data_IF_456548480670
#
_entry.id   IF_456548480670
#
_cell.length_a   1.000
_cell.length_b   1.000
_cell.length_c   1.000
_cell.angle_alpha   90.00
_cell.angle_beta   90.00
_cell.angle_gamma   90.00
#
_symmetry.space_group_name_H-M   'P 1'
#
loop_
_entity.id
_entity.type
_entity.pdbx_description
1 polymer ?
#
# COMPACT_ATOMS: atom_id res chain seq x y z
N UNK A 1 75.23 61.72 -67.83
CA UNK A 1 75.67 60.74 -69.10
C UNK A 1 75.47 59.78 -68.62
N UNK A 2 74.72 58.60 -68.75
CA UNK A 2 75.42 56.87 -68.89
C UNK A 2 74.81 57.03 -67.69
N UNK A 3 74.42 55.54 -67.42
CA UNK A 3 73.87 54.51 -68.01
C UNK A 3 73.38 53.52 -67.05
N UNK A 4 71.81 52.85 -67.57
CA UNK A 4 71.82 51.67 -67.55
C UNK A 4 71.89 50.41 -66.49
N UNK A 5 71.00 49.57 -65.90
CA UNK A 5 69.65 48.94 -66.20
C UNK A 5 69.51 47.90 -65.89
N UNK A 6 68.42 46.87 -65.57
CA UNK A 6 68.50 45.95 -65.70
C UNK A 6 68.60 44.78 -64.46
N UNK A 7 68.20 44.50 -63.36
CA UNK A 7 67.12 43.45 -63.11
C UNK A 7 67.38 42.33 -62.96
N UNK A 8 66.96 41.08 -62.08
CA UNK A 8 66.33 39.99 -62.41
C UNK A 8 66.28 39.58 -60.29
N UNK A 9 65.04 39.42 -60.06
CA UNK A 9 63.48 38.90 -60.36
C UNK A 9 63.80 37.61 -59.38
N UNK A 10 63.26 36.88 -58.88
CA UNK A 10 62.11 35.97 -58.22
C UNK A 10 61.81 35.70 -57.12
N UNK A 11 60.49 35.86 -56.51
CA UNK A 11 59.18 35.39 -56.90
C UNK A 11 59.48 35.14 -55.17
N UNK A 12 57.74 34.92 -54.59
CA UNK A 12 56.88 34.65 -55.25
C UNK A 12 55.44 34.14 -53.88
N UNK A 13 54.37 35.13 -54.20
CA UNK A 13 53.14 34.58 -53.51
C UNK A 13 52.83 35.65 -52.38
N UNK A 14 51.94 36.13 -52.19
CA UNK A 14 50.61 36.25 -52.18
C UNK A 14 49.79 37.18 -51.81
N UNK A 15 48.81 38.10 -52.32
CA UNK A 15 48.32 38.85 -51.90
C UNK A 15 46.80 38.46 -51.00
N UNK A 16 46.19 38.82 -50.10
CA UNK A 16 45.31 39.81 -50.22
C UNK A 16 44.40 40.28 -48.96
N UNK A 17 44.41 41.72 -48.86
CA UNK A 17 43.52 42.64 -48.61
C UNK A 17 42.07 42.02 -47.36
N UNK A 18 41.98 42.55 -46.71
CA UNK A 18 40.52 42.83 -45.56
C UNK A 18 40.80 43.29 -44.45
N UNK A 19 40.65 44.29 -43.71
CA UNK A 19 39.19 45.48 -43.74
C UNK A 19 38.55 44.60 -42.68
N UNK A 20 38.25 45.71 -41.67
CA UNK A 20 36.86 45.16 -40.94
C UNK A 20 37.55 44.49 -39.49
N UNK A 21 38.01 44.90 -38.76
CA UNK A 21 38.14 44.99 -37.24
C UNK A 21 36.45 45.72 -37.10
N UNK A 22 35.42 44.61 -37.36
CA UNK A 22 34.27 44.79 -36.82
C UNK A 22 34.28 44.16 -35.66
N UNK A 23 33.82 44.85 -34.67
CA UNK A 23 33.43 44.51 -33.33
C UNK A 23 32.07 43.47 -33.40
N UNK A 24 32.61 42.22 -33.54
CA UNK A 24 31.74 41.56 -32.59
C UNK A 24 31.50 41.45 -31.24
N UNK A 25 30.71 42.58 -30.88
CA UNK A 25 29.39 42.13 -29.70
C UNK A 25 28.71 41.32 -30.15
N UNK A 26 29.12 40.05 -30.15
CA UNK A 26 28.06 39.06 -30.00
C UNK A 26 26.72 39.65 -28.93
N UNK A 27 26.07 40.58 -29.42
CA UNK A 27 24.67 40.54 -28.73
C UNK A 27 23.91 38.99 -28.01
N UNK A 28 24.76 38.16 -27.54
CA UNK A 28 23.88 37.42 -26.83
C UNK A 28 22.89 38.44 -25.75
N UNK A 29 21.91 39.26 -26.21
CA UNK A 29 20.69 39.34 -25.43
C UNK A 29 19.87 38.68 -26.17
N UNK A 30 20.03 37.29 -25.47
CA UNK A 30 19.05 36.16 -26.00
C UNK A 30 17.52 37.01 -25.24
N UNK A 31 16.59 36.60 -25.07
CA UNK A 31 15.11 37.07 -24.19
C UNK A 31 15.84 36.66 -23.22
N UNK A 32 15.52 37.37 -21.99
CA UNK A 32 15.46 36.59 -20.31
C UNK A 32 14.67 35.78 -19.81
N UNK A 33 13.79 36.05 -21.04
CA UNK A 33 12.68 34.85 -21.13
C UNK A 33 12.91 33.83 -21.20
N UNK A 34 13.19 33.44 -22.61
CA UNK A 34 13.50 32.17 -23.00
C UNK A 34 14.94 31.31 -22.49
N UNK A 35 15.55 32.20 -21.85
CA UNK A 35 17.19 31.59 -20.67
C UNK A 35 16.62 30.96 -19.73
N UNK A 36 15.70 31.56 -18.73
CA UNK A 36 15.29 30.76 -17.66
C UNK A 36 14.18 30.08 -18.08
N UNK A 37 13.46 29.98 -19.26
CA UNK A 37 12.72 28.76 -19.46
C UNK A 37 13.59 27.97 -20.23
N UNK A 38 14.48 27.73 -20.86
CA UNK A 38 15.56 26.81 -21.18
C UNK A 38 15.86 26.47 -19.76
N UNK A 39 16.76 26.95 -18.96
CA UNK A 39 17.31 26.53 -17.61
C UNK A 39 16.07 25.92 -16.60
N UNK A 40 15.01 26.21 -16.68
CA UNK A 40 14.05 25.63 -15.93
C UNK A 40 13.83 23.86 -16.43
N UNK A 41 13.38 24.12 -18.21
CA UNK A 41 13.60 22.39 -18.69
C UNK A 41 14.92 22.11 -18.11
N UNK A 42 15.98 22.30 -18.63
CA UNK A 42 17.12 21.53 -17.93
C UNK A 42 17.52 21.53 -16.34
N UNK A 43 16.70 21.87 -15.70
CA UNK A 43 16.06 21.20 -14.36
C UNK A 43 15.41 20.27 -13.83
N UNK A 44 14.51 20.15 -15.22
CA UNK A 44 13.20 19.59 -15.27
C UNK A 44 13.03 18.39 -16.11
N UNK A 45 14.13 18.14 -16.27
CA UNK A 45 14.59 16.85 -17.91
C UNK A 45 14.57 15.87 -16.83
N UNK A 46 15.23 15.57 -15.90
CA UNK A 46 15.22 14.13 -15.01
C UNK A 46 13.91 13.99 -14.08
N UNK A 47 13.00 14.99 -14.07
CA UNK A 47 11.88 15.14 -13.00
C UNK A 47 10.96 14.57 -14.08
N UNK A 48 10.59 14.90 -15.46
CA UNK A 48 10.22 14.66 -15.93
C UNK A 48 10.15 12.99 -16.92
N UNK A 49 11.28 12.27 -17.08
CA UNK A 49 11.68 11.48 -17.32
C UNK A 49 10.74 10.46 -15.85
N UNK A 50 11.60 11.01 -14.68
CA UNK A 50 10.63 10.14 -13.90
C UNK A 50 8.97 10.04 -13.29
N UNK A 51 8.47 10.98 -13.75
CA UNK A 51 7.13 11.36 -13.46
C UNK A 51 6.21 10.63 -14.74
N UNK A 52 7.49 10.27 -16.32
CA UNK A 52 6.52 9.56 -17.38
C UNK A 52 7.00 8.00 -16.67
N UNK A 53 8.17 7.76 -15.66
CA UNK A 53 7.63 6.40 -15.55
C UNK A 53 6.92 6.56 -14.02
N UNK A 54 6.52 7.04 -13.40
CA UNK A 54 5.70 6.93 -12.50
C UNK A 54 4.26 6.76 -13.36
N UNK A 55 3.92 7.66 -14.19
CA UNK A 55 2.28 7.90 -15.03
C UNK A 55 2.05 6.57 -15.43
N UNK A 56 3.39 5.63 -16.24
CA UNK A 56 3.32 4.38 -16.96
C UNK A 56 2.74 3.73 -16.04
N UNK A 57 3.25 3.50 -14.62
CA UNK A 57 3.10 2.64 -13.62
C UNK A 57 1.47 2.71 -13.05
N UNK A 58 1.01 3.71 -13.66
CA UNK A 58 -0.42 3.91 -12.67
C UNK A 58 -1.13 3.90 -13.79
N UNK A 59 -1.19 4.28 -14.88
CA UNK A 59 -2.00 4.16 -16.26
C UNK A 59 -2.17 3.06 -16.30
N UNK A 60 -1.79 1.51 -16.13
CA UNK A 60 -2.00 0.12 -16.26
C UNK A 60 -2.77 -0.17 -15.13
N UNK A 61 -3.30 0.83 -14.34
CA UNK A 61 -4.25 0.55 -12.93
C UNK A 61 -5.85 0.76 -13.58
N UNK A 62 -6.37 -0.56 -13.86
CA UNK A 62 -7.65 -0.27 -14.27
C UNK A 62 -8.98 -0.07 -13.05
N UNK A 63 -9.91 0.65 -12.66
CA UNK A 63 -10.11 1.28 -12.02
C UNK A 63 -11.80 0.86 -11.75
N UNK A 64 -11.90 0.36 -12.84
CA UNK A 64 -13.36 -0.32 -12.94
C UNK A 64 -13.31 -1.93 -12.65
N UNK A 65 -12.36 -2.63 -13.63
CA UNK A 65 -11.63 -3.81 -12.60
C UNK A 65 -11.47 -4.24 -11.15
N UNK A 66 -11.00 -3.14 -10.53
CA UNK A 66 -11.05 -3.12 -9.05
C UNK A 66 -12.83 -3.00 -8.27
N UNK A 67 -13.37 -1.84 -9.01
CA UNK A 67 -14.74 -1.89 -8.10
C UNK A 67 -15.36 -3.51 -8.64
N UNK A 68 -14.87 -3.88 -9.66
CA UNK A 68 -15.97 -4.95 -9.89
C UNK A 68 -15.62 -5.89 -9.00
N UNK A 69 -13.70 -6.33 -9.11
CA UNK A 69 -13.39 -7.50 -8.11
C UNK A 69 -13.90 -7.27 -6.36
N UNK A 70 -13.67 -6.20 -6.10
CA UNK A 70 -14.27 -5.98 -4.87
C UNK A 70 -15.45 -6.09 -4.34
N UNK A 71 -16.26 -6.06 -5.65
CA UNK A 71 -18.27 -6.37 -5.22
C UNK A 71 -18.47 -7.72 -5.73
N UNK A 72 -17.50 -8.51 -6.54
CA UNK A 72 -17.84 -10.03 -6.75
C UNK A 72 -17.31 -10.68 -5.62
N UNK A 73 -17.42 -10.66 -4.37
CA UNK A 73 -17.37 -11.49 -3.34
C UNK A 73 -17.29 -13.23 -3.35
N UNK A 74 -17.79 -13.47 -4.78
CA UNK A 74 -17.97 -14.87 -4.84
C UNK A 74 -16.83 -15.68 -5.61
N UNK A 75 -16.45 -15.21 -6.63
CA UNK A 75 -15.42 -15.65 -7.29
C UNK A 75 -14.07 -15.36 -6.45
N UNK A 76 -13.40 -16.37 -5.70
CA UNK A 76 -12.27 -16.93 -5.07
C UNK A 76 -11.10 -17.12 -6.51
N UNK A 77 -11.04 -16.61 -7.29
CA UNK A 77 -10.33 -16.56 -8.80
C UNK A 77 -9.64 -16.06 -9.09
N UNK A 78 -8.86 -14.50 -8.64
CA UNK A 78 -7.96 -13.48 -9.12
C UNK A 78 -7.41 -12.87 -7.60
N UNK A 79 -7.07 -13.75 -6.39
CA UNK A 79 -6.79 -13.28 -5.25
C UNK A 79 -5.07 -12.59 -5.79
N UNK A 80 -4.18 -13.34 -6.81
CA UNK A 80 -2.81 -13.29 -7.05
C UNK A 80 -2.82 -11.83 -7.75
N UNK A 81 -3.68 -11.55 -8.68
CA UNK A 81 -3.79 -10.38 -9.28
C UNK A 81 -3.70 -8.96 -8.71
N UNK A 82 -4.40 -9.07 -7.34
CA UNK A 82 -4.92 -7.97 -6.50
C UNK A 82 -3.13 -7.71 -5.69
N UNK A 83 -2.87 -8.97 -5.10
CA UNK A 83 -1.27 -8.82 -4.43
C UNK A 83 -0.43 -8.65 -5.22
N UNK A 84 -0.37 -8.92 -6.55
CA UNK A 84 0.83 -8.88 -7.43
C UNK A 84 0.71 -6.69 -7.30
N UNK A 85 -0.76 -6.46 -8.15
CA UNK A 85 -1.13 -4.77 -7.87
C UNK A 85 -0.14 -3.92 -6.85
N UNK A 86 -0.91 -4.67 -5.72
CA UNK A 86 -0.46 -4.21 -4.34
C UNK A 86 0.85 -3.97 -3.78
N UNK A 87 1.89 -4.67 -4.43
CA UNK A 87 2.74 -5.36 -3.89
C UNK A 87 3.90 -4.28 -5.18
N UNK A 88 3.68 -4.30 -5.93
CA UNK A 88 3.80 -3.54 -7.09
C UNK A 88 4.05 -1.87 -6.91
N UNK A 89 2.77 -1.99 -6.67
CA UNK A 89 2.38 -0.08 -5.90
C UNK A 89 3.37 0.52 -4.59
N UNK A 90 3.12 -0.09 -3.53
CA UNK A 90 3.95 -0.86 -2.34
C UNK A 90 5.46 -0.40 -2.77
N UNK A 91 6.25 -1.62 -3.69
CA UNK A 91 7.68 -1.85 -3.54
C UNK A 91 8.14 -0.63 -5.13
N UNK A 92 7.68 -0.63 -5.86
CA UNK A 92 8.47 -0.05 -6.71
C UNK A 92 7.47 1.38 -7.53
N UNK A 93 6.71 1.08 -7.19
CA UNK A 93 5.46 2.85 -7.57
C UNK A 93 5.45 4.09 -6.82
N UNK A 94 5.65 4.05 -5.49
CA UNK A 94 5.41 4.82 -4.52
C UNK A 94 6.40 5.27 -4.31
N UNK A 95 7.78 4.76 -3.94
CA UNK A 95 9.34 5.13 -3.84
C UNK A 95 9.32 6.32 -4.67
N UNK A 96 9.16 5.61 -6.15
CA UNK A 96 9.25 6.51 -7.43
C UNK A 96 8.57 7.90 -7.06
N UNK A 97 7.10 7.67 -7.01
CA UNK A 97 6.55 8.71 -6.75
C UNK A 97 6.55 10.05 -5.47
N UNK A 98 7.35 8.87 -4.40
CA UNK A 98 7.91 10.12 -3.57
C UNK A 98 8.84 11.22 -4.19
N UNK A 99 9.78 10.12 -4.58
CA UNK A 99 11.08 10.17 -5.21
C UNK A 99 10.55 12.15 -6.19
N UNK A 100 9.51 11.96 -6.74
CA UNK A 100 9.27 12.31 -7.95
C UNK A 100 8.29 14.15 -7.34
N UNK A 101 7.65 13.45 -6.05
CA UNK A 101 7.68 14.94 -5.07
C UNK A 101 8.56 15.57 -4.46
N UNK A 102 9.41 15.00 -3.94
CA UNK A 102 10.28 15.32 -3.16
C UNK A 102 11.18 15.96 -4.36
N UNK A 103 11.74 15.70 -5.29
CA UNK A 103 12.63 16.60 -6.33
C UNK A 103 12.52 17.43 -7.02
N UNK A 104 10.88 17.72 -7.15
CA UNK A 104 9.97 18.74 -7.94
C UNK A 104 9.75 19.49 -7.08
N UNK A 105 9.66 19.09 -5.72
CA UNK A 105 9.18 20.26 -4.93
C UNK A 105 10.49 21.34 -4.48
N UNK A 106 12.02 20.75 -4.94
CA UNK A 106 13.14 21.07 -4.65
C UNK A 106 13.54 21.99 -5.84
N UNK A 107 12.61 22.52 -7.28
CA UNK A 107 13.34 23.24 -8.21
C UNK A 107 12.31 24.95 -7.84
N UNK A 108 13.42 25.56 -7.76
CA UNK A 108 13.15 27.33 -7.78
C UNK A 108 13.04 28.05 -8.92
N UNK A 109 11.93 28.83 -9.10
CA UNK A 109 12.45 30.09 -10.22
C UNK A 109 11.47 30.81 -10.08
N UNK A 110 12.40 31.82 -10.52
CA UNK A 110 12.28 33.48 -9.70
C UNK A 110 11.07 34.02 -10.87
N UNK A 111 10.41 33.51 -11.98
CA UNK A 111 9.44 33.83 -12.97
C UNK A 111 7.95 33.44 -12.50
N UNK A 112 7.02 34.25 -12.06
CA UNK A 112 5.95 33.97 -11.85
C UNK A 112 5.10 33.23 -13.19
N UNK A 113 5.23 33.39 -14.40
CA UNK A 113 4.42 32.67 -15.39
C UNK A 113 4.72 31.05 -15.37
N UNK A 114 6.65 30.87 -15.35
CA UNK A 114 6.93 29.43 -14.54
C UNK A 114 6.88 28.68 -13.64
N UNK A 115 6.68 29.67 -12.66
CA UNK A 115 6.26 29.36 -10.86
C UNK A 115 5.07 28.67 -11.27
N UNK A 116 3.62 29.40 -11.74
CA UNK A 116 2.55 29.14 -12.16
C UNK A 116 2.21 27.80 -12.47
N UNK A 117 3.39 27.25 -13.70
CA UNK A 117 3.22 26.02 -14.48
C UNK A 117 3.88 24.98 -13.56
N UNK A 118 4.86 25.39 -12.95
CA UNK A 118 5.79 24.70 -12.02
C UNK A 118 4.34 24.19 -10.93
N UNK A 119 3.47 24.49 -10.35
CA UNK A 119 2.94 24.21 -9.03
C UNK A 119 1.65 23.57 -9.63
N UNK A 120 1.68 23.69 -11.01
CA UNK A 120 0.34 22.58 -11.39
C UNK A 120 0.90 21.28 -11.26
N UNK A 121 2.55 21.81 -11.87
CA UNK A 121 2.84 19.72 -12.03
C UNK A 121 3.40 19.57 -10.36
N UNK A 122 3.63 19.97 -9.43
CA UNK A 122 4.20 19.78 -8.16
C UNK A 122 2.33 19.33 -7.71
N UNK A 123 1.26 19.70 -7.90
CA UNK A 123 0.20 19.11 -7.13
C UNK A 123 -0.36 18.07 -7.89
N UNK A 124 0.15 18.08 -9.29
CA UNK A 124 -0.02 16.64 -10.30
C UNK A 124 0.77 15.33 -9.59
N UNK A 125 2.37 15.99 -9.03
CA UNK A 125 2.91 14.82 -8.14
C UNK A 125 2.64 14.64 -7.13
N UNK A 126 2.23 15.47 -6.16
CA UNK A 126 1.43 15.00 -4.81
C UNK A 126 0.37 14.58 -5.07
N UNK A 127 -0.65 14.42 -6.67
CA UNK A 127 -1.65 13.70 -6.25
C UNK A 127 -1.48 12.29 -6.67
N UNK A 128 0.01 11.66 -7.38
CA UNK A 128 0.14 10.70 -7.84
C UNK A 128 0.54 9.85 -6.59
N UNK A 129 1.65 10.55 -6.14
CA UNK A 129 2.18 9.98 -4.83
C UNK A 129 0.70 9.24 -3.87
N UNK A 130 0.02 10.69 -3.25
CA UNK A 130 -1.23 10.05 -3.05
C UNK A 130 -2.51 8.81 -3.44
N UNK A 131 -2.41 9.02 -4.43
CA UNK A 131 -2.83 8.14 -5.73
C UNK A 131 -2.32 6.69 -5.29
N UNK A 132 -1.26 6.69 -5.14
CA UNK A 132 -0.69 5.33 -5.21
C UNK A 132 -0.17 4.62 -3.74
N UNK A 133 -0.11 5.52 -2.73
CA UNK A 133 -0.26 5.26 -1.63
C UNK A 133 -1.62 4.93 -0.82
N UNK A 134 -3.03 5.34 -1.29
CA UNK A 134 -3.85 5.15 -0.72
C UNK A 134 -4.68 3.84 -1.18
N UNK A 135 -4.14 3.68 -2.53
CA UNK A 135 -4.47 2.53 -3.75
C UNK A 135 -3.83 1.30 -2.71
N UNK A 136 -2.98 1.16 -2.62
CA UNK A 136 -1.69 0.54 -2.00
C UNK A 136 -2.82 0.15 -0.54
N UNK A 137 -2.82 1.06 0.31
CA UNK A 137 -3.03 0.72 1.49
C UNK A 137 -4.58 -0.11 1.53
N UNK A 138 -5.47 0.46 0.80
CA UNK A 138 -6.77 0.02 0.32
C UNK A 138 -6.53 -1.70 0.10
N UNK A 139 -5.89 -1.97 -1.32
CA UNK A 139 -5.90 -3.52 -1.76
C UNK A 139 -5.03 -4.46 -0.80
N UNK A 140 -3.88 -3.77 0.13
CA UNK A 140 -3.39 -4.58 1.22
C UNK A 140 -4.50 -4.77 2.32
N UNK A 141 -5.14 -3.83 3.08
CA UNK A 141 -5.90 -4.01 3.62
C UNK A 141 -7.66 -4.93 3.43
N UNK A 142 -7.69 -4.62 2.25
CA UNK A 142 -9.23 -5.68 1.20
C UNK A 142 -8.58 -7.28 1.48
N UNK A 143 -7.32 -7.22 0.76
CA UNK A 143 -6.56 -8.81 0.96
C UNK A 143 -6.53 -9.02 2.26
N UNK A 144 -5.85 -8.58 3.21
CA UNK A 144 -5.92 -8.83 4.83
C UNK A 144 -7.33 -9.24 5.14
N UNK A 145 -8.57 -8.77 5.20
CA UNK A 145 -9.73 -8.76 5.03
C UNK A 145 -10.38 -9.67 4.58
N UNK A 146 -10.06 -10.55 3.75
CA UNK A 146 -10.45 -12.04 3.09
C UNK A 146 -9.91 -13.07 3.83
N UNK A 147 -8.43 -12.97 3.94
CA UNK A 147 -7.59 -13.96 4.83
C UNK A 147 -7.77 -13.90 5.95
N UNK A 148 -8.22 -12.93 6.73
CA UNK A 148 -8.96 -12.45 8.17
C UNK A 148 -10.36 -13.71 8.45
N UNK A 149 -10.86 -13.75 7.38
CA UNK A 149 -12.16 -13.92 7.08
C UNK A 149 -11.85 -15.70 6.79
N UNK A 150 -10.70 -16.36 6.12
CA UNK A 150 -10.69 -17.41 5.65
C UNK A 150 -10.17 -17.91 6.76
N UNK A 151 -9.36 -17.06 7.56
CA UNK A 151 -9.00 -17.88 9.15
C UNK A 151 -9.79 -18.01 9.67
N UNK A 152 -10.81 -17.51 9.55
CA UNK A 152 -11.94 -17.68 10.71
C UNK A 152 -12.92 -18.54 10.71
N UNK A 153 -13.23 -18.69 9.24
CA UNK A 153 -13.96 -20.01 8.39
C UNK A 153 -13.28 -21.25 8.84
N UNK A 154 -11.56 -21.34 8.66
CA UNK A 154 -11.11 -22.62 9.07
C UNK A 154 -10.73 -22.45 10.49
N UNK A 155 -10.93 -21.89 11.18
CA UNK A 155 -11.05 -22.18 12.82
C UNK A 155 -12.38 -22.67 13.33
N UNK A 156 -13.44 -21.68 12.55
CA UNK A 156 -14.79 -22.53 12.74
C UNK A 156 -14.62 -23.87 12.42
N UNK A 157 -14.39 -24.92 11.36
CA UNK A 157 -14.67 -25.67 10.99
C UNK A 157 -13.40 -26.96 11.59
N UNK A 158 -12.00 -25.93 12.58
CA UNK A 158 -11.54 -27.20 13.08
C UNK A 158 -12.20 -27.38 14.68
N UNK A 159 -13.19 -26.41 14.74
CA UNK A 159 -13.98 -26.23 16.38
C UNK A 159 -14.97 -27.23 16.25
N UNK A 160 -15.48 -27.26 14.85
CA UNK A 160 -16.38 -28.51 14.48
C UNK A 160 -15.73 -29.98 14.42
N UNK A 161 -14.66 -30.13 14.07
CA UNK A 161 -14.31 -31.75 14.06
C UNK A 161 -13.52 -31.85 15.53
N UNK A 162 -12.80 -30.86 16.12
CA UNK A 162 -12.51 -31.40 17.62
C UNK A 162 -13.74 -31.39 18.59
N UNK A 163 -14.82 -30.57 18.46
CA UNK A 163 -16.24 -31.02 19.28
C UNK A 163 -16.56 -32.46 19.05
N UNK A 164 -16.75 -32.68 17.71
CA UNK A 164 -16.87 -34.32 17.21
C UNK A 164 -16.41 -35.17 17.83
N UNK A 165 -15.22 -35.35 17.53
CA UNK A 165 -13.73 -36.28 17.94
C UNK A 165 -13.95 -36.49 19.29
N UNK A 166 -14.49 -34.79 20.85
CA UNK A 166 -14.23 -35.09 21.74
C UNK A 166 -15.46 -35.93 22.33
N UNK A 167 -16.72 -35.54 21.85
CA UNK A 167 -17.78 -35.71 22.23
C UNK A 167 -18.70 -37.81 21.70
N UNK A 168 -17.56 -38.04 20.68
CA UNK A 168 -17.53 -39.63 19.88
C UNK A 168 -16.98 -40.27 21.18
N UNK A 169 -15.63 -39.64 21.71
CA UNK A 169 -15.11 -40.31 22.67
C UNK A 169 -15.80 -40.31 24.45
N UNK A 170 -16.53 -39.01 24.48
CA UNK A 170 -17.55 -39.37 25.62
C UNK A 170 -18.44 -40.21 25.75
N UNK A 171 -18.62 -40.16 24.49
CA UNK A 171 -19.91 -41.46 24.25
C UNK A 171 -19.95 -42.57 24.40
N UNK A 172 -18.72 -42.96 24.18
CA UNK A 172 -18.09 -44.34 23.75
C UNK A 172 -17.45 -44.71 25.47
N UNK A 173 -17.39 -43.92 25.87
CA UNK A 173 -17.05 -44.48 27.37
C UNK A 173 -17.96 -45.39 28.07
N UNK A 174 -17.38 -46.63 28.79
CA UNK A 174 -18.36 -47.06 29.39
C UNK A 174 -17.60 -47.87 30.78
N UNK A 175 -16.14 -47.77 31.09
CA UNK A 175 -15.83 -48.14 32.55
C UNK A 175 -16.19 -46.77 33.11
N UNK A 176 -16.57 -47.24 34.70
CA UNK A 176 -16.45 -46.47 36.02
C UNK A 176 -15.48 -45.31 35.97
N UNK A 177 -14.41 -45.88 35.83
CA UNK A 177 -13.43 -44.71 36.50
C UNK A 177 -12.98 -43.80 34.80
N UNK A 178 -13.04 -43.91 33.84
CA UNK A 178 -13.08 -43.24 32.64
C UNK A 178 -14.17 -42.46 32.68
N UNK A 179 -15.59 -43.01 33.05
CA UNK A 179 -16.56 -41.89 32.66
C UNK A 179 -16.64 -40.86 34.58
N UNK A 180 -16.23 -41.66 35.33
CA UNK A 180 -15.70 -40.52 36.72
C UNK A 180 -14.85 -39.49 35.86
N UNK A 181 -14.15 -39.73 35.43
CA UNK A 181 -12.69 -38.59 34.89
C UNK A 181 -12.89 -37.71 33.59
N UNK A 182 -14.34 -37.98 32.72
CA UNK A 182 -14.49 -37.25 32.01
C UNK A 182 -15.97 -36.41 32.49
N UNK A 183 -16.71 -36.79 33.36
CA UNK A 183 -17.55 -35.86 33.96
C UNK A 183 -16.50 -34.88 34.59
N UNK A 184 -15.89 -35.25 35.46
CA UNK A 184 -14.45 -34.07 35.68
C UNK A 184 -14.61 -32.91 35.11
N UNK A 185 -14.13 -33.28 33.95
CA UNK A 185 -13.50 -32.92 32.26
C UNK A 185 -14.86 -31.97 32.12
N UNK A 186 -16.05 -32.46 32.09
CA UNK A 186 -17.51 -31.87 31.49
C UNK A 186 -17.87 -30.15 32.40
N UNK A 187 -17.75 -30.87 34.34
CA UNK A 187 -17.62 -29.85 34.95
C UNK A 187 -16.86 -28.26 34.41
N UNK A 188 -15.53 -28.90 34.38
CA UNK A 188 -14.78 -27.32 33.98
C UNK A 188 -15.02 -27.30 33.19
N UNK A 189 -15.27 -27.57 31.77
CA UNK A 189 -15.44 -27.29 30.80
C UNK A 189 -17.12 -26.48 30.78
N UNK A 190 -17.89 -26.84 31.20
CA UNK A 190 -19.38 -26.09 31.30
C UNK A 190 -18.98 -24.70 32.08
N UNK A 191 -18.18 -24.63 33.49
CA UNK A 191 -17.93 -23.50 34.34
C UNK A 191 -16.90 -22.44 33.06
N UNK A 192 -15.82 -23.11 32.23
CA UNK A 192 -15.45 -22.55 31.41
C UNK A 192 -15.92 -22.02 30.29
N UNK A 193 -17.04 -22.44 29.43
CA UNK A 193 -18.24 -22.01 28.64
C UNK A 193 -18.84 -21.12 29.28
N UNK A 194 -19.73 -21.29 30.14
CA UNK A 194 -20.59 -20.04 31.12
C UNK A 194 -19.46 -18.90 31.16
N UNK A 195 -18.40 -18.41 31.65
CA UNK A 195 -17.56 -17.71 31.69
C UNK A 195 -17.40 -16.93 30.34
N UNK A 196 -17.13 -17.77 29.40
CA UNK A 196 -16.52 -17.14 28.30
C UNK A 196 -17.55 -16.54 27.47
N UNK A 197 -18.82 -17.16 27.45
CA UNK A 197 -20.08 -17.00 26.87
C UNK A 197 -20.36 -15.59 27.00
N UNK A 198 -20.11 -15.53 28.51
CA UNK A 198 -20.63 -13.68 29.40
C UNK A 198 -19.78 -13.14 28.84
N UNK A 199 -18.48 -13.83 29.20
CA UNK A 199 -17.26 -12.39 28.98
C UNK A 199 -17.42 -12.15 27.29
N UNK A 200 -17.91 -12.46 25.73
CA UNK A 200 -17.90 -12.57 24.85
C UNK A 200 -19.05 -11.78 24.63
N UNK A 201 -19.92 -11.45 25.34
CA UNK A 201 -21.63 -10.51 24.55
C UNK A 201 -21.36 -9.46 23.99
N UNK A 202 -20.44 -8.33 25.04
CA UNK A 202 -20.11 -7.10 24.70
C UNK A 202 -19.54 -7.12 22.93
N UNK A 203 -18.87 -8.63 22.78
CA UNK A 203 -18.33 -7.94 21.30
C UNK A 203 -19.53 -8.24 19.75
N UNK A 204 -20.55 -8.58 20.44
CA UNK A 204 -21.61 -8.28 19.81
C UNK A 204 -22.55 -7.05 19.88
N UNK A 205 -22.13 -5.91 20.73
CA UNK A 205 -22.99 -5.00 21.36
C UNK A 205 -22.29 -3.62 20.64
N UNK A 206 -22.99 -2.71 20.91
CA UNK A 206 -22.49 -1.25 19.52
C UNK A 206 -21.78 -0.84 20.61
N UNK A 207 -20.67 -1.62 21.19
CA UNK A 207 -19.57 -0.52 21.65
C UNK A 207 -18.48 -0.31 20.78
N UNK A 208 -18.06 1.12 21.23
CA UNK A 208 -16.86 1.30 19.97
C UNK A 208 -15.70 0.13 19.85
N UNK A 209 -15.30 0.30 18.64
CA UNK A 209 -14.11 -0.99 18.40
C UNK A 209 -12.98 -1.17 19.49
N UNK A 210 -12.53 -0.04 19.26
CA UNK A 210 -11.21 0.27 20.57
C UNK A 210 -11.88 -0.41 22.04
N UNK A 211 -13.34 -0.64 22.83
CA UNK A 211 -13.67 -1.21 23.88
C UNK A 211 -13.91 -2.12 23.65
N UNK A 212 -14.56 -3.01 22.21
CA UNK A 212 -14.58 -4.86 21.50
C UNK A 212 -12.87 -5.08 21.55
N UNK A 213 -11.76 -4.28 21.16
CA UNK A 213 -10.02 -4.52 20.90
C UNK A 213 -10.00 -5.22 22.97
N UNK A 214 -10.11 -3.83 23.75
CA UNK A 214 -9.57 -4.59 25.14
C UNK A 214 -9.69 -5.16 25.98
N UNK A 215 -11.63 -5.64 25.62
CA UNK A 215 -12.26 -6.77 25.92
C UNK A 215 -11.42 -8.17 25.23
N UNK A 216 -11.22 -8.06 24.25
CA UNK A 216 -10.39 -9.29 24.03
C UNK A 216 -9.11 -9.32 24.31
N UNK A 217 -8.62 -8.31 24.27
CA UNK A 217 -6.96 -8.28 24.75
C UNK A 217 -6.77 -8.49 26.32
N UNK A 218 -7.41 -7.59 27.25
CA UNK A 218 -7.66 -7.87 28.74
C UNK A 218 -8.41 -9.03 29.27
N UNK A 219 -9.52 -9.33 28.54
CA UNK A 219 -10.32 -9.93 29.63
C UNK A 219 -10.51 -11.50 28.57
N UNK A 220 -10.87 -11.79 27.59
CA UNK A 220 -10.93 -12.69 26.81
C UNK A 220 -9.82 -13.43 26.63
N UNK A 221 -8.51 -13.21 26.12
CA UNK A 221 -7.26 -14.07 25.93
C UNK A 221 -6.81 -14.26 27.31
N UNK A 222 -6.22 -13.48 28.47
CA UNK A 222 -6.47 -13.66 29.79
C UNK A 222 -7.49 -15.21 30.26
N UNK A 223 -8.34 -14.74 30.28
CA UNK A 223 -9.70 -16.02 30.65
C UNK A 223 -8.88 -17.10 30.05
N UNK A 224 -8.87 -17.22 28.58
CA UNK A 224 -8.76 -18.57 27.75
C UNK A 224 -7.43 -18.93 28.23
N UNK A 225 -6.33 -18.28 28.96
CA UNK A 225 -5.47 -18.98 29.40
C UNK A 225 -5.64 -19.41 30.84
N UNK A 226 -6.56 -19.04 31.64
CA UNK A 226 -6.85 -19.75 32.88
C UNK A 226 -7.58 -20.84 32.87
N UNK A 227 -8.65 -20.83 31.62
CA UNK A 227 -9.33 -21.91 31.68
C UNK A 227 -8.23 -22.89 30.59
N UNK A 228 -7.30 -23.09 30.06
CA UNK A 228 -6.19 -23.69 29.82
C UNK A 228 -5.87 -24.33 30.51
N UNK A 229 -5.47 -23.39 31.85
CA UNK A 229 -4.47 -24.08 32.97
C UNK A 229 -5.49 -24.88 34.19
N UNK A 230 -6.69 -24.89 33.44
CA UNK A 230 -7.82 -25.46 34.82
C UNK A 230 -8.06 -26.76 34.41
N UNK A 231 -8.23 -26.91 33.17
CA UNK A 231 -8.16 -28.21 32.59
C UNK A 231 -6.51 -29.20 32.42
N UNK A 232 -5.78 -28.56 32.30
CA UNK A 232 -4.51 -29.22 32.60
C UNK A 232 -4.07 -29.55 33.76
N UNK A 233 -4.52 -28.98 35.19
CA UNK A 233 -4.27 -29.44 36.26
C UNK A 233 -5.35 -30.33 37.52
N UNK A 234 -6.33 -30.57 36.42
CA UNK A 234 -6.91 -31.70 36.77
C UNK A 234 -6.06 -33.36 36.64
N UNK A 235 -6.18 -33.87 37.47
CA UNK A 235 -5.28 -35.15 37.79
C UNK A 235 -6.42 -36.26 37.11
N UNK A 236 -5.92 -36.67 36.02
CA UNK A 236 -6.48 -38.22 35.40
C UNK A 236 -5.81 -39.32 35.08
N UNK A 237 -6.52 -40.57 35.07
CA UNK A 237 -5.06 -41.84 35.00
C UNK A 237 -5.33 -42.73 33.89
N UNK A 238 -6.53 -42.16 33.07
CA UNK A 238 -7.45 -43.36 31.93
C UNK A 238 -7.00 -42.02 30.78
N UNK A 239 -6.57 -43.32 29.95
CA UNK A 239 -6.94 -42.62 28.29
C UNK A 239 -7.52 -41.68 27.92
N UNK A 240 -8.54 -42.22 27.85
CA UNK A 240 -9.81 -41.71 26.85
C UNK A 240 -10.14 -40.16 27.38
N UNK A 241 -9.94 -40.32 28.93
CA UNK A 241 -10.05 -38.56 29.81
C UNK A 241 -8.95 -37.93 29.38
N UNK A 242 -7.80 -38.22 29.16
CA UNK A 242 -6.76 -37.25 28.45
C UNK A 242 -6.51 -37.08 27.20
N UNK A 243 -7.21 -38.12 26.74
CA UNK A 243 -7.71 -37.15 24.75
C UNK A 243 -8.75 -36.15 25.29
N UNK A 244 -9.74 -36.43 25.73
CA UNK A 244 -10.56 -35.65 26.15
C UNK A 244 -10.44 -34.17 26.24
N UNK A 245 -9.32 -34.27 27.69
CA UNK A 245 -8.55 -32.97 27.68
C UNK A 245 -7.52 -32.67 26.42
N UNK A 246 -6.35 -33.01 26.10
CA UNK A 246 -5.89 -32.50 24.82
C UNK A 246 -6.84 -31.92 23.70
N UNK A 247 -8.07 -32.94 23.27
CA UNK A 247 -8.63 -32.59 22.51
C UNK A 247 -9.65 -30.69 22.68
N UNK A 248 -9.93 -31.06 24.28
CA UNK A 248 -10.21 -29.89 24.67
C UNK A 248 -9.51 -28.39 24.90
N UNK A 249 -8.53 -29.02 25.24
CA UNK A 249 -6.86 -27.92 25.25
C UNK A 249 -6.84 -27.32 23.89
N UNK A 250 -6.40 -27.84 22.66
CA UNK A 250 -6.43 -27.80 20.79
C UNK A 250 -8.15 -27.05 21.15
N UNK A 251 -8.98 -27.17 21.24
CA UNK A 251 -10.18 -26.05 20.90
C UNK A 251 -10.10 -24.70 21.99
N UNK A 252 -9.41 -24.63 23.07
CA UNK A 252 -9.23 -23.61 23.56
C UNK A 252 -8.01 -22.58 23.07
N UNK A 253 -6.63 -23.23 22.33
CA UNK A 253 -6.11 -22.35 21.53
C UNK A 253 -6.83 -21.90 20.41
N UNK A 254 -7.69 -22.88 19.87
CA UNK A 254 -8.40 -22.30 18.51
C UNK A 254 -9.24 -21.17 18.76
N UNK A 255 -10.04 -20.93 19.95
CA UNK A 255 -10.89 -19.96 20.61
C UNK A 255 -9.52 -18.66 20.46
N UNK A 256 -8.54 -18.84 21.03
CA UNK A 256 -7.60 -17.86 21.35
C UNK A 256 -7.11 -16.86 19.55
N UNK A 257 -6.69 -18.01 18.61
CA UNK A 257 -6.69 -17.68 17.58
C UNK A 257 -7.89 -17.17 17.05
N UNK A 258 -9.21 -17.39 17.47
CA UNK A 258 -10.51 -17.10 16.66
C UNK A 258 -10.63 -15.43 17.16
N UNK A 259 -10.15 -14.97 18.78
CA UNK A 259 -10.61 -13.48 19.01
C UNK A 259 -9.69 -12.64 19.09
N UNK A 260 -8.00 -13.17 18.36
CA UNK A 260 -7.32 -12.82 17.98
C UNK A 260 -7.45 -12.55 16.24
N UNK A 261 -8.14 -13.20 15.34
CA UNK A 261 -8.22 -12.89 14.15
C UNK A 261 -9.66 -12.26 13.74
N UNK A 262 -10.55 -12.38 14.89
CA UNK A 262 -11.90 -11.48 15.16
C UNK A 262 -11.20 -10.20 15.47
N UNK A 263 -10.26 -9.79 16.30
CA UNK A 263 -9.72 -8.39 16.48
C UNK A 263 -9.10 -7.58 14.71
N UNK A 264 -8.34 -8.50 14.25
CA UNK A 264 -7.87 -8.68 12.48
C UNK A 264 -9.30 -7.75 12.10
N UNK A 265 -9.86 -9.02 11.51
CA UNK A 265 -11.22 -8.60 11.34
C UNK A 265 -12.00 -7.18 11.16
N UNK A 266 -11.94 -6.87 12.71
CA UNK A 266 -13.33 -5.84 13.38
C UNK A 266 -11.62 -4.61 12.86
N UNK A 267 -10.56 -4.39 12.96
CA UNK A 267 -9.48 -3.50 12.10
C UNK A 267 -9.70 -3.00 10.50
N UNK A 268 -9.60 -3.91 10.12
CA UNK A 268 -9.46 -3.99 8.42
C UNK A 268 -11.24 -3.48 7.94
N UNK A 269 -12.00 -3.94 8.36
CA UNK A 269 -13.35 -3.48 8.11
C UNK A 269 -13.47 -2.18 8.80
N UNK A 270 -12.93 -1.06 10.31
CA UNK A 270 -12.73 0.32 10.30
C UNK A 270 -12.12 0.68 9.20
N UNK A 271 -10.71 0.13 8.52
CA UNK A 271 -10.20 1.28 7.48
C UNK A 271 -10.25 1.25 6.71
N UNK A 272 -11.17 0.02 6.35
CA UNK A 272 -12.07 -0.31 4.66
C UNK A 272 -13.49 0.80 4.75
N UNK A 273 -13.73 1.09 5.74
CA UNK A 273 -14.72 1.84 5.82
C UNK A 273 -14.59 3.06 5.77
N UNK A 274 -13.52 4.02 6.42
CA UNK A 274 -12.85 5.18 6.68
C UNK A 274 -12.04 5.53 4.92
N UNK A 275 -11.46 4.26 3.67
CA UNK A 275 -10.93 4.50 2.94
C UNK A 275 -12.16 4.32 1.85
N UNK A 276 -12.45 5.65 0.98
CA UNK A 276 -13.23 5.31 0.14
C UNK A 276 -12.83 4.58 -1.28
N UNK A 277 -12.64 4.17 -1.41
CA UNK A 277 -11.92 3.19 -3.33
C UNK A 277 -12.75 4.65 -4.04
N UNK A 278 -13.93 5.03 -4.33
CA UNK A 278 -14.16 5.86 -5.39
C UNK A 278 -13.08 7.12 -5.16
N UNK A 279 -13.11 7.95 -4.25
CA UNK A 279 -12.33 8.74 -4.21
C UNK A 279 -10.48 8.76 -4.26
N UNK A 280 -10.61 7.63 -4.13
CA UNK A 280 -8.85 6.95 -4.48
C UNK A 280 -8.78 7.14 -5.75
N UNK A 281 -9.83 6.48 -6.56
CA UNK A 281 -9.70 6.37 -8.37
C UNK A 281 -10.17 7.45 -8.81
N UNK A 282 -10.87 8.91 -8.32
CA UNK A 282 -10.97 10.28 -8.30
C UNK A 282 -9.69 11.12 -8.44
N UNK A 283 -8.81 10.05 -7.97
CA UNK A 283 -7.05 11.27 -8.11
C UNK A 283 -6.17 10.90 -8.94
N UNK A 284 -6.94 9.52 -9.64
CA UNK A 284 -6.09 9.29 -11.11
C UNK A 284 -6.71 9.97 -11.97
N UNK A 285 -8.03 10.15 -12.22
CA UNK A 285 -8.63 11.65 -13.23
C UNK A 285 -8.05 12.73 -12.57
N UNK A 286 -7.71 13.33 -11.61
CA UNK A 286 -7.49 14.90 -11.14
C UNK A 286 -5.83 14.75 -11.54
N UNK A 287 -4.77 13.95 -11.71
CA UNK A 287 -3.53 13.93 -11.54
C UNK A 287 -3.49 14.44 -13.50
N UNK A 288 -4.08 13.19 -14.00
CA UNK A 288 -3.99 13.25 -15.55
C UNK A 288 -4.36 14.37 -15.83
N UNK A 289 -5.48 15.03 -15.51
CA UNK A 289 -6.15 16.50 -16.14
C UNK A 289 -5.30 17.33 -15.57
N UNK A 290 -4.25 17.68 -14.71
CA UNK A 290 -3.43 18.62 -14.04
C UNK A 290 -1.96 17.79 -15.30
N UNK A 291 -1.34 16.91 -15.35
CA UNK A 291 -0.51 16.93 -16.63
C UNK A 291 -0.73 17.35 -17.72
N UNK A 292 -1.92 17.01 -18.11
CA UNK A 292 -2.53 18.16 -19.42
C UNK A 292 -2.54 19.41 -19.63
N UNK A 293 -2.80 20.04 -18.44
CA UNK A 293 -3.08 21.21 -18.35
C UNK A 293 -1.17 21.85 -18.24
N UNK A 294 -0.61 21.48 -17.24
CA UNK A 294 0.77 21.41 -17.56
C UNK A 294 1.12 21.32 -18.78
N UNK A 295 1.10 20.38 -19.29
CA UNK A 295 1.90 20.42 -21.13
C UNK A 295 1.16 21.45 -21.48
N UNK A 296 0.28 21.75 -21.65
CA UNK A 296 -0.48 22.86 -22.32
C UNK A 296 0.02 24.14 -21.99
N UNK A 297 0.57 24.45 -20.06
CA UNK A 297 0.44 26.01 -20.53
C UNK A 297 1.99 26.07 -20.47
N UNK A 298 2.87 24.84 -20.62
CA UNK A 298 4.31 24.71 -21.08
C UNK A 298 4.35 25.25 -22.52
N UNK A 299 3.58 24.91 -23.42
CA UNK A 299 3.52 25.09 -24.74
C UNK A 299 3.13 25.90 -25.37
N UNK A 300 2.13 26.36 -24.32
CA UNK A 300 1.59 28.28 -25.08
C UNK A 300 3.03 29.15 -24.28
N UNK A 301 3.52 28.92 -23.15
CA UNK A 301 4.41 29.97 -23.10
C UNK A 301 6.05 29.74 -23.54
N UNK A 302 5.88 28.62 -24.00
CA UNK A 302 6.85 28.16 -25.77
C UNK A 302 6.87 29.38 -26.48
N UNK A 303 5.51 29.29 -27.21
CA UNK A 303 4.39 29.43 -28.46
C UNK A 303 4.16 31.09 -28.11
N UNK A 304 4.20 31.42 -26.77
CA UNK A 304 4.02 33.37 -27.12
C UNK A 304 4.93 34.06 -26.75
N UNK A 305 5.84 33.67 -27.17
CA UNK A 305 7.01 34.34 -27.83
C UNK A 305 6.98 34.67 -29.36
#
# INVERSE_FOLDING_TARGET
>A
MNKDVKHVKAGLGGTFTLLLICTFILSACGDPFAQEMENYQEQMDGIHEMNEEVTRGLDNIDGEEIIQHVSDIESGSDDDEFENLAAELEGEILPLAEALEEEASAVETDREEIQEQHDIFLESAEAKSDFTDQLSDYLITYQNSIEASDRLIALSQSFMENQKERDDIIESAEDEEVVNEIDMLIEQLNENSEALYEASDMLESDEPMEKKQEQIDEVLLPMLDEHVTSLDTINLSTQPANRVRSISLEMYYGYQAYYEERKNTMLYNEKLQNIQLQNILSLQESYQKMDEEYRRGMEELKNGE
#
